data_IF_143015589281
#
_entry.id   IF_143015589281
#
_cell.length_a   1.000
_cell.length_b   1.000
_cell.length_c   1.000
_cell.angle_alpha   90.00
_cell.angle_beta   90.00
_cell.angle_gamma   90.00
#
_symmetry.space_group_name_H-M   'P 1'
#
loop_
_entity.id
_entity.type
_entity.pdbx_description
1 polymer ?
#
# COMPACT_ATOMS: atom_id res chain seq x y z
N UNK A 1 -1.67 1.35 39.35
CA UNK A 1 -0.98 1.91 38.23
C UNK A 1 -1.23 0.80 36.86
N UNK A 2 -1.70 1.08 36.00
CA UNK A 2 -2.36 0.59 34.90
C UNK A 2 -1.45 0.58 33.60
N UNK A 3 -0.97 -0.45 32.73
CA UNK A 3 0.08 -0.64 32.29
C UNK A 3 -0.32 -0.06 31.15
N UNK A 4 0.24 1.55 30.09
CA UNK A 4 0.09 2.30 29.36
C UNK A 4 1.25 1.78 28.26
N UNK A 5 0.93 1.31 27.13
CA UNK A 5 1.73 1.41 26.11
C UNK A 5 1.51 -0.41 25.19
N UNK A 6 0.54 -0.71 25.03
CA UNK A 6 0.14 -1.90 23.86
C UNK A 6 0.64 -0.89 23.02
N UNK A 7 1.89 -1.06 22.63
CA UNK A 7 2.48 -0.16 20.90
C UNK A 7 0.90 -0.22 19.85
N UNK A 8 0.68 0.56 19.31
CA UNK A 8 -0.13 0.96 17.82
C UNK A 8 -0.25 -0.56 17.28
N UNK A 9 -1.09 -1.30 17.70
CA UNK A 9 -1.18 -2.52 16.81
C UNK A 9 -1.38 -1.75 15.07
N UNK A 10 -0.16 -1.60 14.08
CA UNK A 10 -0.13 -1.27 12.78
C UNK A 10 -1.25 -2.60 12.57
N UNK A 11 -2.53 -2.26 12.12
CA UNK A 11 -3.29 -2.59 11.55
C UNK A 11 -2.92 -3.74 10.90
N UNK A 12 -3.79 -4.81 10.51
CA UNK A 12 -3.13 -5.82 9.37
C UNK A 12 -3.27 -4.81 7.95
N UNK A 13 -4.23 -3.79 7.73
CA UNK A 13 -4.10 -3.00 6.78
C UNK A 13 -2.27 -2.41 6.51
N UNK A 14 -2.06 -2.28 7.07
CA UNK A 14 -1.01 -0.76 7.42
C UNK A 14 0.37 -1.99 6.96
N UNK A 15 0.35 -3.31 7.43
CA UNK A 15 1.37 -4.10 6.89
C UNK A 15 0.93 -4.55 5.51
N UNK A 16 -0.20 -4.90 5.13
CA UNK A 16 -0.61 -5.20 3.50
C UNK A 16 0.02 -3.88 2.70
N UNK A 17 -0.24 -2.47 3.10
CA UNK A 17 -0.02 -1.56 2.19
C UNK A 17 1.46 -1.80 2.14
N UNK A 18 2.45 -1.71 3.32
CA UNK A 18 3.96 -1.69 3.58
C UNK A 18 4.07 -2.74 2.66
N UNK A 19 3.93 -4.27 2.53
CA UNK A 19 3.95 -5.05 1.79
C UNK A 19 4.15 -4.92 -0.06
N UNK A 20 2.96 -4.28 -0.39
CA UNK A 20 2.77 -3.54 -1.29
C UNK A 20 3.56 -2.61 -1.84
N UNK A 21 4.15 -1.87 -1.31
CA UNK A 21 4.70 -0.58 -1.57
C UNK A 21 6.66 -1.44 -1.77
N UNK A 22 6.44 -2.14 -0.92
CA UNK A 22 7.74 -2.67 -0.75
C UNK A 22 8.40 -3.67 -2.40
N UNK A 23 7.35 -4.15 -2.45
CA UNK A 23 6.76 -5.17 -3.78
C UNK A 23 7.24 -4.38 -4.78
N UNK A 24 6.80 -3.45 -4.83
CA UNK A 24 6.40 -2.04 -6.24
C UNK A 24 7.91 -1.53 -6.49
N UNK A 25 8.17 -1.45 -5.13
CA UNK A 25 9.81 -0.56 -5.25
C UNK A 25 10.93 -1.16 -5.53
N UNK A 26 10.68 -2.94 -5.14
CA UNK A 26 11.57 -4.38 -5.35
C UNK A 26 11.40 -4.00 -6.91
N UNK A 27 10.37 -4.44 -7.52
CA UNK A 27 10.12 -5.05 -8.91
C UNK A 27 10.32 -3.52 -9.76
N UNK A 28 10.54 -2.28 -9.02
CA UNK A 28 11.15 -1.50 -9.88
C UNK A 28 12.60 -1.49 -9.92
N UNK A 29 13.69 -1.95 -8.67
CA UNK A 29 14.71 -1.25 -9.15
C UNK A 29 15.39 -3.08 -9.50
N UNK A 30 14.59 -4.32 -9.96
CA UNK A 30 14.67 -5.71 -10.21
C UNK A 30 13.95 -6.25 -11.30
N UNK A 31 13.11 -5.97 -12.48
CA UNK A 31 12.13 -6.07 -12.45
C UNK A 31 11.93 -4.95 -13.81
N UNK A 32 11.22 -5.51 -14.85
CA UNK A 32 10.52 -4.91 -15.72
C UNK A 32 9.06 -5.25 -15.86
N UNK A 33 8.43 -5.90 -14.94
CA UNK A 33 7.14 -6.57 -14.32
C UNK A 33 6.75 -5.77 -13.76
N UNK A 34 5.31 -5.47 -14.68
CA UNK A 34 4.36 -3.82 -14.47
C UNK A 34 3.22 -4.46 -13.85
N UNK A 35 2.52 -5.97 -13.71
CA UNK A 35 1.57 -5.99 -13.15
C UNK A 35 1.52 -6.80 -11.50
N UNK A 36 0.68 -5.86 -10.93
CA UNK A 36 0.78 -6.85 -9.41
C UNK A 36 -0.83 -6.77 -8.94
N UNK A 37 -0.70 -8.02 -8.75
CA UNK A 37 -2.34 -8.69 -7.67
C UNK A 37 -2.45 -8.23 -6.44
N UNK A 38 -3.43 -7.98 -5.91
CA UNK A 38 -3.62 -7.72 -4.55
C UNK A 38 -5.44 -8.96 -4.42
N UNK A 39 -5.14 -9.21 -3.82
CA UNK A 39 -6.78 -10.02 -3.14
C UNK A 39 -7.10 -8.90 -2.01
N UNK A 40 -6.21 -8.38 -1.27
CA UNK A 40 -6.95 -7.68 -0.18
C UNK A 40 -7.87 -6.58 -0.75
N UNK A 41 -9.37 -6.61 -0.32
CA UNK A 41 -9.94 -6.07 -0.89
C UNK A 41 -10.31 -4.26 -0.11
N UNK A 42 -9.33 -4.30 0.93
CA UNK A 42 -9.38 -3.22 1.71
C UNK A 42 -8.17 -2.26 0.59
N UNK A 43 -7.37 -2.71 0.31
CA UNK A 43 -6.37 -2.10 -0.78
C UNK A 43 -6.98 -1.96 -2.39
N UNK A 44 -7.92 -3.08 -2.51
CA UNK A 44 -8.60 -2.11 -3.85
C UNK A 44 -9.96 -0.57 -3.68
N UNK A 45 -10.49 -1.04 -2.53
CA UNK A 45 -11.03 -0.41 -1.80
C UNK A 45 -10.06 1.16 -1.76
N UNK A 46 -9.20 1.12 -0.92
CA UNK A 46 -8.32 2.34 -0.88
C UNK A 46 -7.86 2.69 -2.61
N UNK A 47 -7.72 2.06 -3.44
CA UNK A 47 -6.96 2.27 -4.72
C UNK A 47 -8.40 2.51 -5.62
N UNK A 48 -9.39 2.46 -5.21
CA UNK A 48 -10.31 3.04 -6.01
C UNK A 48 -10.96 4.76 -5.28
N UNK A 49 -10.75 4.77 -4.15
CA UNK A 49 -11.05 5.83 -3.30
C UNK A 49 -10.18 6.13 -2.41
N UNK A 50 -8.92 6.53 -2.78
CA UNK A 50 -8.04 6.76 -1.71
C UNK A 50 -8.20 8.16 -0.85
N UNK A 51 -8.98 9.54 -1.12
CA UNK A 51 -10.14 10.37 -0.21
C UNK A 51 -10.86 9.70 0.92
N UNK A 52 -11.57 8.65 0.82
CA UNK A 52 -11.95 8.02 1.89
C UNK A 52 -10.98 7.35 2.88
N UNK A 53 -10.04 7.41 2.76
CA UNK A 53 -8.83 6.84 3.24
C UNK A 53 -7.54 7.73 4.27
N UNK A 54 -7.40 8.67 4.60
CA UNK A 54 -6.85 9.67 4.95
C UNK A 54 -5.55 9.07 6.08
N UNK A 55 -5.81 8.03 6.57
CA UNK A 55 -4.90 7.91 7.38
C UNK A 55 -3.60 6.96 7.06
N UNK A 56 -4.43 6.69 5.32
CA UNK A 56 -2.94 6.04 4.96
C UNK A 56 -2.68 6.84 3.31
N UNK A 57 -2.91 8.07 3.45
CA UNK A 57 -2.69 9.49 2.37
C UNK A 57 -1.46 9.37 1.70
N UNK A 58 -0.34 8.98 2.35
CA UNK A 58 1.13 9.19 2.02
C UNK A 58 1.32 8.28 1.18
N UNK A 59 0.82 6.74 2.16
CA UNK A 59 1.43 5.30 1.63
C UNK A 59 0.52 4.94 0.10
N UNK A 60 -0.59 5.87 -0.20
CA UNK A 60 -1.36 5.60 -1.14
C UNK A 60 -0.85 6.56 -2.42
N UNK A 61 -0.68 7.78 -1.89
CA UNK A 61 0.14 8.61 -3.06
C UNK A 61 1.67 7.51 -3.39
N UNK A 62 1.59 7.28 -2.67
CA UNK A 62 3.52 6.54 -3.27
C UNK A 62 2.65 5.60 -4.30
N UNK A 63 2.17 4.45 -3.63
CA UNK A 63 1.53 3.61 -5.00
C UNK A 63 0.92 3.95 -5.85
N UNK A 64 0.48 5.21 -5.92
CA UNK A 64 -0.26 6.11 -7.26
C UNK A 64 0.61 6.84 -7.97
N UNK A 65 1.35 7.06 -7.43
CA UNK A 65 2.85 7.59 -8.08
C UNK A 65 3.38 6.47 -8.84
N UNK A 66 3.62 5.29 -7.76
CA UNK A 66 5.09 3.87 -8.18
C UNK A 66 3.58 3.44 -9.62
N UNK A 67 1.87 3.75 -9.28
CA UNK A 67 1.25 2.90 -10.52
C UNK A 67 1.97 4.02 -11.96
N UNK A 68 1.83 5.10 -12.28
CA UNK A 68 2.24 5.60 -12.96
C UNK A 68 3.61 5.58 -13.87
N UNK A 69 4.44 5.00 -13.09
CA UNK A 69 5.50 4.91 -13.53
C UNK A 69 5.49 3.31 -13.77
N UNK A 70 4.54 2.71 -14.13
CA UNK A 70 4.56 1.31 -14.82
C UNK A 70 2.87 1.45 -15.58
N UNK A 71 2.86 2.00 -16.97
CA UNK A 71 2.02 2.22 -17.98
C UNK A 71 1.26 1.23 -17.74
N UNK A 72 1.78 -0.03 -17.63
CA UNK A 72 0.65 -1.36 -17.55
C UNK A 72 0.34 -2.26 -16.60
N UNK A 73 0.24 -1.38 -15.77
CA UNK A 73 -0.62 -1.32 -14.15
C UNK A 73 -2.36 -1.78 -14.69
N UNK A 74 -2.46 -2.85 -15.10
CA UNK A 74 -4.11 -2.91 -15.50
C UNK A 74 -4.96 -3.81 -13.93
#
# INVERSE_FOLDING_TARGET
MGTRNLRRRETPLHSEVEALRWAIESMLHHSTCQRFGTDCKDLIAMAADPQAWPNFSTELEIIQLLKLCFPDFK
#
